data_IF_844532282787
#
_entry.id   IF_844532282787
#
_cell.length_a   1.000
_cell.length_b   1.000
_cell.length_c   1.000
_cell.angle_alpha   90.00
_cell.angle_beta   90.00
_cell.angle_gamma   90.00
#
_symmetry.space_group_name_H-M   'P 1'
#
loop_
_entity.id
_entity.type
_entity.pdbx_description
1 polymer ?
#
# COMPACT_ATOMS: atom_id res chain seq x y z
N UNK A 1 -6.84 -0.62 -7.23
CA UNK A 1 -6.58 -1.97 -8.18
C UNK A 1 -5.94 -1.48 -9.13
N UNK A 2 -5.10 -1.61 -9.27
CA UNK A 2 -4.81 -1.53 -10.68
C UNK A 2 -5.16 -2.82 -11.49
N UNK A 3 -5.62 -2.62 -13.14
CA UNK A 3 -5.99 -3.62 -13.71
C UNK A 3 -4.89 -4.91 -14.58
N UNK A 4 -4.12 -4.94 -13.38
CA UNK A 4 -2.90 -5.94 -13.78
C UNK A 4 -3.31 -7.21 -13.02
N UNK A 5 -2.89 -7.99 -13.32
CA UNK A 5 -3.00 -9.76 -13.17
C UNK A 5 -2.07 -9.58 -11.77
N UNK A 6 -2.62 -10.03 -10.51
CA UNK A 6 -1.99 -10.40 -9.50
C UNK A 6 -2.15 -12.11 -8.65
N UNK A 7 -1.27 -12.71 -7.93
CA UNK A 7 -1.62 -13.28 -7.32
C UNK A 7 -2.56 -13.88 -6.00
N UNK A 8 -3.31 -14.44 -6.08
CA UNK A 8 -4.17 -14.84 -4.81
C UNK A 8 -4.03 -16.48 -4.31
N UNK A 9 -4.29 -16.45 -3.35
CA UNK A 9 -4.04 -18.11 -2.83
C UNK A 9 -5.66 -18.09 -2.24
N UNK A 10 -6.09 -19.59 -2.40
CA UNK A 10 -7.52 -19.66 -1.96
C UNK A 10 -7.21 -21.38 -1.00
N UNK A 11 -7.32 -20.80 0.48
CA UNK A 11 -7.20 -21.67 1.19
C UNK A 11 -8.73 -22.26 2.34
N UNK A 12 -8.62 -23.59 2.79
CA UNK A 12 -9.72 -24.25 3.28
C UNK A 12 -11.19 -23.97 2.18
N UNK A 13 -10.81 -24.65 1.20
CA UNK A 13 -11.33 -24.63 -0.15
C UNK A 13 -12.49 -24.14 -0.60
N UNK A 14 -11.72 -22.64 -0.74
CA UNK A 14 -12.14 -21.41 -1.30
C UNK A 14 -12.59 -20.75 -0.10
N UNK A 15 -12.48 -20.64 1.29
CA UNK A 15 -13.36 -19.97 2.16
C UNK A 15 -12.41 -18.75 2.84
N UNK A 16 -11.08 -18.76 2.50
CA UNK A 16 -10.42 -17.65 2.69
C UNK A 16 -9.67 -17.23 1.70
N UNK A 17 -9.78 -16.30 1.10
CA UNK A 17 -8.33 -15.68 0.04
C UNK A 17 -7.46 -15.14 1.09
N UNK A 18 -6.14 -15.04 0.26
CA UNK A 18 -4.98 -14.43 0.98
C UNK A 18 -4.44 -14.28 -0.42
N UNK A 19 -3.66 -12.51 -0.24
CA UNK A 19 -3.01 -11.99 -1.52
C UNK A 19 -1.66 -12.73 -1.68
N UNK A 20 -0.80 -13.06 -2.64
CA UNK A 20 0.50 -13.03 -2.15
C UNK A 20 1.24 -12.05 -2.46
N UNK A 21 2.51 -11.48 -1.65
CA UNK A 21 2.89 -10.83 -2.09
C UNK A 21 4.88 -10.85 -1.98
N UNK A 22 5.17 -10.11 -2.49
CA UNK A 22 6.83 -10.04 -2.85
C UNK A 22 7.66 -9.65 -2.32
N UNK A 23 8.84 -9.28 -0.94
CA UNK A 23 9.52 -8.44 -0.77
C UNK A 23 10.66 -8.80 -1.52
N UNK A 24 11.16 -7.56 -2.06
CA UNK A 24 12.33 -7.54 -3.42
C UNK A 24 13.23 -6.56 -3.18
N UNK A 25 14.35 -7.03 -3.14
CA UNK A 25 15.19 -5.71 -2.79
C UNK A 25 16.79 -6.31 -3.89
N UNK A 26 17.26 -5.30 -4.08
CA UNK A 26 18.48 -5.88 -5.57
C UNK A 26 19.34 -6.48 -5.27
N UNK A 27 19.79 -7.52 -5.85
CA UNK A 27 21.60 -7.64 -5.11
C UNK A 27 21.12 -9.00 -3.71
N UNK A 28 20.23 -9.63 -3.90
CA UNK A 28 20.04 -10.56 -2.82
C UNK A 28 19.55 -12.07 -3.74
N UNK A 29 19.87 -13.48 -2.48
CA UNK A 29 20.04 -14.49 -3.00
C UNK A 29 19.40 -15.50 -1.72
N UNK A 30 19.33 -16.79 -2.11
CA UNK A 30 18.75 -17.31 -1.06
C UNK A 30 19.64 -18.77 -1.10
N UNK A 31 20.24 -18.81 0.32
CA UNK A 31 21.24 -19.91 0.63
C UNK A 31 20.36 -21.25 0.83
N UNK A 32 19.93 -21.94 0.27
CA UNK A 32 18.72 -23.05 1.35
C UNK A 32 19.55 -24.12 0.87
N UNK A 33 19.37 -24.67 1.96
CA UNK A 33 20.35 -25.82 2.14
C UNK A 33 21.89 -25.99 1.42
N UNK A 34 21.96 -27.18 0.52
CA UNK A 34 23.22 -26.58 0.21
C UNK A 34 23.27 -26.09 -1.23
N UNK A 35 21.99 -25.02 -1.90
CA UNK A 35 21.60 -24.87 -2.92
C UNK A 35 21.94 -23.25 -2.81
N UNK A 36 22.17 -22.83 -3.83
CA UNK A 36 21.65 -21.18 -4.22
C UNK A 36 20.90 -20.69 -4.55
N UNK A 37 20.04 -20.37 -3.85
CA UNK A 37 18.31 -19.78 -4.86
C UNK A 37 18.93 -18.06 -5.40
N UNK A 38 18.90 -18.01 -6.85
CA UNK A 38 19.20 -16.75 -7.44
C UNK A 38 18.04 -15.84 -7.41
N UNK A 39 16.97 -15.82 -7.02
CA UNK A 39 15.68 -15.21 -6.94
C UNK A 39 16.15 -14.75 -5.38
N UNK A 40 16.06 -13.77 -4.63
CA UNK A 40 16.54 -13.24 -3.69
C UNK A 40 14.81 -12.86 -2.78
N UNK A 41 13.76 -13.18 -3.65
CA UNK A 41 12.75 -12.48 -3.44
C UNK A 41 12.20 -13.72 -2.01
N UNK A 42 11.27 -12.78 -1.14
CA UNK A 42 10.58 -13.38 -0.13
C UNK A 42 9.40 -13.30 -0.37
N UNK A 43 8.71 -14.34 -0.77
CA UNK A 43 7.19 -14.28 -0.82
C UNK A 43 6.63 -14.51 0.44
N UNK A 44 5.53 -13.62 0.86
CA UNK A 44 4.63 -14.09 1.84
C UNK A 44 3.01 -14.43 1.67
N UNK A 45 2.13 -14.09 2.24
CA UNK A 45 0.74 -14.72 2.04
C UNK A 45 0.04 -13.86 3.33
N UNK A 46 -1.12 -13.06 2.88
CA UNK A 46 -1.62 -12.57 4.00
C UNK A 46 -3.41 -12.75 3.59
N UNK A 47 -3.78 -12.67 4.43
CA UNK A 47 -5.65 -12.89 4.46
C UNK A 47 -5.56 -10.93 3.70
N UNK A 48 -6.85 -11.29 2.79
CA UNK A 48 -7.30 -10.21 2.46
C UNK A 48 -9.25 -10.21 2.79
N UNK A 49 -9.57 -9.10 2.77
CA UNK A 49 -11.27 -8.75 2.66
C UNK A 49 -11.63 -9.17 1.02
N UNK A 50 -12.07 -10.22 0.80
CA UNK A 50 -12.51 -10.34 -0.18
C UNK A 50 -13.55 -9.05 -1.38
N UNK A 51 -14.24 -8.58 0.11
CA UNK A 51 -15.09 -7.57 -0.23
C UNK A 51 -14.51 -6.43 -1.40
N UNK A 52 -13.00 -6.36 -1.32
CA UNK A 52 -12.51 -5.14 -1.98
C UNK A 52 -12.19 -5.95 -3.78
N UNK A 53 -11.39 -7.47 -3.80
CA UNK A 53 -11.73 -7.99 -4.97
C UNK A 53 -13.65 -8.50 -5.75
N UNK A 54 -14.92 -8.35 -4.62
CA UNK A 54 -16.25 -7.73 -5.46
C UNK A 54 -16.06 -6.61 -5.63
N UNK A 55 -15.92 -5.72 -5.41
CA UNK A 55 -16.12 -4.43 -5.26
C UNK A 55 -15.72 -3.50 -6.86
N UNK A 56 -14.61 -3.87 -7.83
CA UNK A 56 -14.30 -4.04 -8.70
C UNK A 56 -15.41 -4.64 -9.67
N UNK A 57 -16.23 -5.76 -9.56
CA UNK A 57 -17.26 -6.12 -10.45
C UNK A 57 -18.13 -5.08 -10.26
N UNK A 58 -18.59 -4.86 -8.85
CA UNK A 58 -19.84 -4.22 -8.68
C UNK A 58 -19.85 -2.86 -9.22
N UNK A 59 -18.96 -2.49 -9.09
CA UNK A 59 -18.74 -0.97 -10.06
C UNK A 59 -18.41 -0.94 -11.43
N UNK A 60 -17.85 -1.95 -11.85
CA UNK A 60 -17.98 -2.31 -13.58
C UNK A 60 -18.88 -2.38 -13.80
N UNK A 61 -19.99 -3.56 -12.97
CA UNK A 61 -21.44 -3.57 -13.84
C UNK A 61 -22.18 -2.15 -13.33
N UNK A 62 -22.00 -1.91 -12.08
CA UNK A 62 -23.23 -0.28 -11.72
C UNK A 62 -22.61 0.65 -13.52
N UNK A 63 -21.03 0.70 -13.81
CA UNK A 63 -20.70 1.78 -14.88
C UNK A 63 -21.47 1.07 -15.92
N UNK A 64 -21.62 0.10 -16.34
CA UNK A 64 -22.18 -0.16 -18.05
C UNK A 64 -23.62 -0.54 -17.47
N UNK A 65 -24.10 -1.29 -16.74
CA UNK A 65 -25.70 -1.27 -16.96
C UNK A 65 -26.64 -0.76 -15.86
N UNK A 66 -25.86 -0.56 -14.28
CA UNK A 66 -27.06 0.21 -13.63
C UNK A 66 -28.30 -0.43 -13.06
N UNK A 67 -28.08 -1.72 -12.99
CA UNK A 67 -29.47 -2.51 -12.74
C UNK A 67 -28.82 -3.77 -11.45
N UNK A 68 -29.97 -3.87 -10.95
CA UNK A 68 -29.78 -5.01 -10.09
C UNK A 68 -29.66 -6.69 -11.04
N UNK A 69 -28.62 -7.07 -10.51
CA UNK A 69 -28.30 -7.96 -11.25
C UNK A 69 -27.79 -9.80 -10.05
N UNK A 70 -28.46 -10.74 -9.92
CA UNK A 70 -27.63 -11.97 -9.29
C UNK A 70 -26.06 -11.73 -9.21
N UNK A 71 -25.42 -12.08 -8.39
CA UNK A 71 -24.01 -11.80 -8.08
C UNK A 71 -23.18 -12.42 -8.93
N UNK A 72 -24.04 -13.83 -9.55
CA UNK A 72 -23.26 -14.90 -10.61
C UNK A 72 -23.24 -13.91 -11.91
N UNK A 73 -23.91 -13.28 -12.41
CA UNK A 73 -23.70 -11.96 -13.52
C UNK A 73 -23.05 -10.88 -13.04
N UNK A 74 -22.74 -10.30 -11.77
CA UNK A 74 -22.08 -9.28 -12.14
C UNK A 74 -20.05 -9.87 -12.05
N UNK A 75 -19.96 -11.10 -11.07
CA UNK A 75 -18.21 -11.66 -10.78
C UNK A 75 -18.04 -12.22 -11.94
N UNK A 76 -18.32 -11.97 -13.65
CA UNK A 76 -17.70 -12.75 -15.03
C UNK A 76 -16.60 -11.46 -15.54
N UNK A 77 -15.85 -12.91 -15.57
CA UNK A 77 -14.46 -11.95 -16.18
C UNK A 77 -13.65 -13.08 -17.42
N UNK A 78 -13.90 -12.46 -18.55
CA UNK A 78 -13.03 -13.12 -19.29
C UNK A 78 -11.56 -13.77 -19.76
N UNK A 79 -10.75 -12.55 -19.01
CA UNK A 79 -9.34 -12.11 -18.97
C UNK A 79 -8.97 -13.55 -17.20
N UNK A 80 -9.90 -13.71 -16.26
CA UNK A 80 -9.49 -13.57 -15.17
C UNK A 80 -10.95 -15.01 -15.06
N UNK A 81 -11.18 -15.98 -15.57
CA UNK A 81 -11.87 -16.57 -15.26
C UNK A 81 -12.73 -17.26 -13.97
N UNK A 82 -11.12 -17.51 -12.99
CA UNK A 82 -11.39 -18.17 -11.57
C UNK A 82 -11.88 -16.83 -10.51
N UNK A 83 -12.37 -15.88 -11.22
CA UNK A 83 -12.83 -14.76 -10.38
C UNK A 83 -14.19 -15.10 -9.79
N UNK A 84 -15.02 -16.25 -10.78
CA UNK A 84 -15.88 -17.44 -9.72
C UNK A 84 -15.47 -17.89 -8.23
N UNK A 85 -14.70 -18.58 -8.15
CA UNK A 85 -14.13 -18.51 -6.62
C UNK A 85 -14.47 -18.09 -5.49
N UNK A 86 -14.26 -16.50 -5.99
CA UNK A 86 -14.98 -15.19 -4.83
C UNK A 86 -15.99 -16.06 -4.42
N UNK A 87 -17.44 -15.91 -5.41
CA UNK A 87 -18.42 -16.81 -4.71
C UNK A 87 -18.78 -18.06 -3.76
N UNK A 88 -17.44 -18.81 -3.66
CA UNK A 88 -17.21 -19.96 -2.47
C UNK A 88 -16.83 -19.13 -1.24
N UNK A 89 -16.25 -17.98 -1.38
CA UNK A 89 -15.94 -17.56 0.14
C UNK A 89 -17.60 -17.00 0.83
N UNK A 90 -17.83 -17.86 1.81
CA UNK A 90 -18.99 -17.43 2.52
C UNK A 90 -18.82 -16.13 3.47
N UNK A 91 -17.71 -15.47 3.29
CA UNK A 91 -17.71 -14.13 3.64
C UNK A 91 -18.32 -13.09 2.37
N UNK A 92 -17.86 -12.89 1.52
CA UNK A 92 -18.59 -12.46 0.52
C UNK A 92 -20.47 -12.02 0.64
N UNK A 93 -21.01 -13.57 0.44
CA UNK A 93 -22.39 -13.28 0.82
C UNK A 93 -22.88 -12.43 1.87
N UNK A 94 -22.25 -12.88 3.31
CA UNK A 94 -22.64 -11.97 4.24
C UNK A 94 -22.10 -10.71 4.13
N UNK A 95 -20.67 -10.21 3.71
CA UNK A 95 -20.70 -8.75 3.31
C UNK A 95 -21.33 -7.66 2.22
N UNK A 96 -21.58 -8.39 1.38
CA UNK A 96 -21.76 -7.95 0.07
C UNK A 96 -23.23 -6.64 0.57
N UNK A 97 -24.09 -6.53 1.59
CA UNK A 97 -24.84 -5.69 2.21
C UNK A 97 -23.99 -4.75 2.51
N UNK A 98 -22.72 -4.60 2.40
CA UNK A 98 -22.35 -3.26 3.12
C UNK A 98 -21.60 -2.65 1.85
N UNK A 99 -21.84 -2.36 0.50
CA UNK A 99 -21.33 -2.60 -0.25
C UNK A 99 -22.70 -2.52 -1.45
N UNK A 100 -23.67 -2.97 -1.38
CA UNK A 100 -24.57 -2.85 -2.05
C UNK A 100 -25.67 -3.07 -2.13
N UNK A 101 -26.97 -2.07 -2.66
CA UNK A 101 -28.50 -2.06 -2.83
C UNK A 101 -28.88 -3.39 -2.85
N UNK A 102 -29.67 -4.06 -2.36
CA UNK A 102 -30.03 -5.56 -2.21
C UNK A 102 -31.61 -5.47 -2.51
N UNK A 103 -32.23 -6.09 -3.56
CA UNK A 103 -33.51 -6.68 -4.07
C UNK A 103 -33.50 -7.96 -3.68
N UNK A 104 -34.83 -8.64 -3.43
CA UNK A 104 -35.11 -10.04 -3.46
C UNK A 104 -36.89 -10.01 -4.39
N UNK A 105 -36.72 -10.98 -5.03
CA UNK A 105 -37.75 -11.67 -5.87
C UNK A 105 -37.87 -12.89 -5.96
N UNK A 106 -38.69 -13.13 -5.17
CA UNK A 106 -38.97 -14.85 -4.96
C UNK A 106 -37.77 -15.60 -3.72
N UNK A 107 -37.18 -16.12 -4.14
CA UNK A 107 -35.91 -16.86 -3.57
C UNK A 107 -34.06 -16.75 -3.93
N UNK A 108 -34.72 -15.46 -5.08
CA UNK A 108 -33.16 -14.97 -5.31
C UNK A 108 -33.02 -13.33 -5.02
N UNK A 109 -31.49 -13.12 -4.51
CA UNK A 109 -30.79 -11.83 -4.44
C UNK A 109 -30.60 -10.90 -5.52
N UNK A 110 -30.82 -9.84 -5.70
CA UNK A 110 -30.16 -9.13 -6.79
C UNK A 110 -29.46 -8.13 -6.28
N UNK A 111 -28.75 -7.80 -6.75
CA UNK A 111 -27.14 -6.24 -5.84
C UNK A 111 -27.36 -5.63 -7.05
N UNK A 112 -27.03 -4.26 -6.82
CA UNK A 112 -26.56 -2.93 -7.29
C UNK A 112 -25.79 -2.61 -6.44
N UNK A 113 -24.42 -2.06 -6.88
CA UNK A 113 -23.38 -1.14 -6.10
C UNK A 113 -24.24 0.18 -5.48
N UNK A 114 -23.87 0.37 -4.41
CA UNK A 114 -24.11 1.78 -3.75
C UNK A 114 -22.82 2.44 -2.99
N UNK A 115 -22.63 3.56 -3.62
CA UNK A 115 -21.44 4.15 -3.56
C UNK A 115 -21.42 4.74 -1.88
N UNK A 116 -23.17 5.29 -1.45
CA UNK A 116 -22.77 5.75 -0.50
C UNK A 116 -22.65 4.84 0.72
N UNK A 117 -22.86 3.35 1.02
CA UNK A 117 -22.99 2.07 1.52
C UNK A 117 -20.85 2.33 1.55
N UNK A 118 -20.65 1.84 0.10
CA UNK A 118 -19.09 1.87 0.24
C UNK A 118 -18.23 2.92 0.71
N UNK A 119 -18.68 4.07 0.60
CA UNK A 119 -18.12 4.91 1.58
C UNK A 119 -17.98 4.59 3.00
N UNK A 120 -19.22 4.76 3.26
CA UNK A 120 -19.59 4.04 4.91
C UNK A 120 -18.10 2.60 5.09
N UNK A 121 -18.24 2.13 4.21
CA UNK A 121 -17.61 0.70 4.91
C UNK A 121 -16.05 0.55 4.63
N UNK A 122 -15.66 1.68 3.93
CA UNK A 122 -14.52 1.87 3.73
C UNK A 122 -14.44 2.83 5.28
N UNK A 123 -14.65 3.72 5.31
CA UNK A 123 -14.32 4.77 6.69
C UNK A 123 -14.00 3.68 7.87
N UNK A 124 -15.39 2.63 7.86
CA UNK A 124 -14.75 1.54 8.79
C UNK A 124 -13.55 0.74 8.81
N UNK A 125 -13.18 0.48 7.68
CA UNK A 125 -12.03 0.14 7.59
C UNK A 125 -10.58 0.98 7.45
N UNK A 126 -10.78 2.54 7.46
CA UNK A 126 -9.79 3.52 7.89
C UNK A 126 -10.02 3.50 9.50
N UNK A 127 -10.98 3.24 10.04
CA UNK A 127 -10.90 3.63 11.62
C UNK A 127 -10.10 2.07 12.26
N UNK A 128 -10.63 0.62 11.82
CA UNK A 128 -9.90 -0.04 11.90
C UNK A 128 -8.45 -0.07 11.77
N UNK A 129 -8.17 0.08 10.56
CA UNK A 129 -6.73 0.17 10.35
C UNK A 129 -5.80 1.40 11.10
N UNK A 130 -6.46 2.43 11.44
CA UNK A 130 -5.89 3.60 12.60
C UNK A 130 -5.81 2.51 14.37
N UNK A 131 -6.88 2.01 14.45
CA UNK A 131 -6.67 1.33 15.89
C UNK A 131 -5.54 0.58 15.59
N UNK A 132 -4.98 -0.24 14.73
CA UNK A 132 -3.87 -1.14 14.76
C UNK A 132 -2.96 -0.30 14.83
N UNK A 133 -2.52 0.60 14.09
CA UNK A 133 -1.06 1.38 13.97
C UNK A 133 -1.06 1.82 14.88
N UNK A 134 -2.12 2.37 15.43
CA UNK A 134 -1.97 2.92 17.19
C UNK A 134 -1.02 1.59 18.11
N UNK A 135 -1.50 0.90 17.85
CA UNK A 135 -1.32 -0.46 19.00
C UNK A 135 0.16 -1.07 18.34
N UNK A 136 0.39 -0.65 16.71
CA UNK A 136 1.58 -1.08 16.17
C UNK A 136 3.05 -0.22 16.33
N UNK A 137 4.42 -0.54 16.32
CA UNK A 137 5.30 0.40 16.57
C UNK A 137 5.45 0.72 15.31
N UNK A 138 4.69 1.71 14.19
CA UNK A 138 4.98 2.05 12.94
C UNK A 138 4.59 3.35 12.80
N UNK A 139 5.89 4.01 12.32
CA UNK A 139 5.69 5.33 12.44
C UNK A 139 4.90 6.21 11.46
N UNK A 140 4.03 6.82 11.88
CA UNK A 140 2.80 6.92 10.40
C UNK A 140 3.46 9.28 10.43
N UNK A 141 4.28 9.29 10.89
CA UNK A 141 4.67 10.63 10.94
C UNK A 141 4.97 11.31 9.66
N UNK A 142 5.15 11.99 9.20
CA UNK A 142 5.78 13.06 8.12
C UNK A 142 6.54 13.30 7.76
N UNK A 143 7.58 12.95 8.05
CA UNK A 143 9.40 13.06 7.76
C UNK A 143 9.96 11.68 7.42
N UNK A 144 10.62 11.76 6.03
CA UNK A 144 11.79 10.60 5.93
C UNK A 144 12.63 9.74 6.59
N UNK A 145 12.21 8.65 6.86
CA UNK A 145 12.75 7.81 7.87
C UNK A 145 13.67 6.79 6.93
N UNK A 146 15.33 6.75 7.50
CA UNK A 146 16.16 5.64 6.50
C UNK A 146 15.84 4.29 7.60
N UNK A 147 16.21 3.28 6.36
CA UNK A 147 15.55 2.31 6.99
C UNK A 147 16.60 1.74 8.70
N UNK A 148 17.90 2.46 8.72
CA UNK A 148 18.92 2.09 9.24
C UNK A 148 18.54 2.90 10.78
N UNK A 149 17.47 4.08 10.84
CA UNK A 149 17.42 5.27 11.84
C UNK A 149 16.14 5.08 12.73
N UNK A 150 16.47 4.08 14.20
CA UNK A 150 15.30 3.96 15.01
C UNK A 150 15.51 5.24 15.97
N UNK A 151 14.47 6.45 15.72
CA UNK A 151 14.17 7.67 16.75
C UNK A 151 13.31 7.15 17.78
N UNK A 152 14.02 7.89 18.83
CA UNK A 152 13.39 7.23 20.30
C UNK A 152 12.50 8.06 20.30
N UNK A 153 10.86 7.32 20.47
CA UNK A 153 9.35 7.84 20.16
C UNK A 153 9.40 9.32 20.95
N UNK A 154 9.46 10.68 20.53
CA UNK A 154 9.12 11.40 21.14
C UNK A 154 7.51 11.95 20.88
N UNK A 155 6.42 11.15 21.39
CA UNK A 155 5.36 10.71 21.10
C UNK A 155 4.33 12.43 20.61
N UNK A 156 4.94 13.46 20.93
CA UNK A 156 4.40 14.73 20.84
C UNK A 156 4.41 15.46 19.38
N UNK A 157 4.33 14.88 18.35
CA UNK A 157 4.65 15.29 17.54
C UNK A 157 4.03 14.70 15.85
N UNK A 158 2.87 13.51 16.45
CA UNK A 158 2.10 13.00 15.50
C UNK A 158 0.76 12.79 16.11
N UNK A 159 -0.15 13.27 15.06
CA UNK A 159 -1.16 13.82 15.48
C UNK A 159 -2.59 12.80 14.74
N UNK A 160 -4.06 13.10 15.21
CA UNK A 160 -4.67 11.73 14.75
C UNK A 160 -5.08 11.85 13.50
N UNK A 161 -5.10 12.80 12.81
CA UNK A 161 -5.10 13.30 10.98
C UNK A 161 -3.57 12.50 10.81
N UNK A 162 -2.62 12.17 11.24
CA UNK A 162 -1.38 11.17 10.23
C UNK A 162 -1.84 10.12 10.53
N UNK A 163 -2.17 9.25 11.58
CA UNK A 163 -3.08 8.12 11.12
C UNK A 163 -4.31 8.05 10.09
N UNK A 164 -5.25 8.77 10.16
CA UNK A 164 -6.07 8.99 9.12
C UNK A 164 -5.64 8.40 8.13
N UNK A 165 -4.34 9.84 7.84
CA UNK A 165 -3.83 10.04 6.12
C UNK A 165 -3.01 8.46 5.59
N UNK A 166 -2.23 7.90 6.97
CA UNK A 166 -1.52 7.08 6.31
C UNK A 166 -2.48 5.60 6.48
N UNK A 167 -3.61 5.31 7.24
CA UNK A 167 -4.62 4.48 7.18
C UNK A 167 -5.45 4.65 5.65
N UNK A 168 -5.67 5.55 5.34
CA UNK A 168 -6.33 6.07 3.69
C UNK A 168 -5.21 5.32 2.69
N UNK A 169 -3.98 5.87 2.88
CA UNK A 169 -2.60 5.35 1.88
C UNK A 169 -2.83 4.25 1.82
N UNK A 170 -3.18 3.64 2.50
CA UNK A 170 -2.62 1.97 2.69
C UNK A 170 -3.94 1.53 1.94
N UNK A 171 -5.11 1.65 2.81
CA UNK A 171 -6.19 1.59 1.97
C UNK A 171 -6.66 1.50 0.13
N UNK A 172 -5.89 2.58 -0.08
CA UNK A 172 -6.25 3.71 -1.09
C UNK A 172 -5.09 2.12 -2.30
N UNK A 173 -5.02 1.23 -1.79
CA UNK A 173 -3.91 -0.02 -2.83
C UNK A 173 -4.89 -0.36 -3.47
N UNK A 174 -5.83 -0.87 -2.33
CA UNK A 174 -7.07 -1.57 -3.04
C UNK A 174 -8.01 -1.04 -3.24
N UNK A 175 -8.57 0.42 -4.07
CA UNK A 175 -9.20 0.90 -4.34
C UNK A 175 -9.29 1.42 -5.56
N UNK A 176 -10.11 2.17 -6.26
CA UNK A 176 -9.92 2.69 -7.34
C UNK A 176 -9.52 4.46 -7.50
N UNK A 177 -9.23 4.79 -8.34
CA UNK A 177 -8.52 6.44 -8.14
C UNK A 177 -9.63 7.21 -7.56
N UNK A 178 -10.98 6.79 -8.64
CA UNK A 178 -12.01 7.78 -8.22
C UNK A 178 -12.64 7.53 -6.92
N UNK A 179 -12.65 5.98 -6.44
CA UNK A 179 -12.55 6.09 -4.52
C UNK A 179 -11.99 6.33 -3.56
N UNK A 180 -11.07 6.36 -4.34
CA UNK A 180 -9.85 6.91 -3.20
C UNK A 180 -9.81 8.50 -3.07
N UNK A 181 -10.50 9.01 -4.19
CA UNK A 181 -10.01 10.92 -3.75
C UNK A 181 -11.45 11.18 -3.01
N UNK A 182 -12.82 10.92 -3.33
CA UNK A 182 -13.95 10.38 -2.93
C UNK A 182 -14.05 9.86 -1.52
N UNK A 183 -13.03 8.84 -0.69
CA UNK A 183 -13.25 8.80 0.62
C UNK A 183 -11.97 9.79 1.18
N UNK A 184 -11.17 10.85 0.59
CA UNK A 184 -10.54 11.30 1.38
C UNK A 184 -10.97 12.66 1.36
N UNK A 185 -12.46 13.27 0.44
CA UNK A 185 -12.98 13.79 0.92
C UNK A 185 -14.38 13.51 1.88
N UNK A 186 -14.57 12.44 1.80
CA UNK A 186 -15.53 11.54 3.06
C UNK A 186 -14.49 11.33 4.44
N UNK A 187 -13.59 11.23 4.26
CA UNK A 187 -13.00 11.57 5.71
C UNK A 187 -12.22 13.14 5.95
N UNK A 188 -12.46 13.97 5.24
CA UNK A 188 -12.20 15.75 5.52
C UNK A 188 -10.95 15.51 5.63
N UNK A 189 -9.86 15.02 4.65
CA UNK A 189 -8.41 14.77 4.76
C UNK A 189 -7.68 15.96 3.99
N UNK A 190 -6.70 17.36 4.49
CA UNK A 190 -6.50 18.29 3.47
C UNK A 190 -5.90 17.67 2.09
N UNK A 191 -6.56 18.05 1.11
CA UNK A 191 -5.56 17.92 -0.01
C UNK A 191 -4.30 18.23 0.09
N UNK A 192 -3.60 17.31 -0.52
CA UNK A 192 -1.70 16.96 -0.45
C UNK A 192 -1.46 17.91 -1.78
N UNK A 193 -2.59 18.38 -2.59
CA UNK A 193 -1.74 19.03 -3.71
C UNK A 193 -1.48 20.56 -3.96
N UNK A 194 -1.51 21.41 -2.83
CA UNK A 194 -0.58 22.39 -2.61
C UNK A 194 0.54 22.28 -2.04
N UNK A 195 1.55 22.62 -2.67
CA UNK A 195 3.53 22.32 -2.45
C UNK A 195 2.84 23.75 -1.10
N UNK A 196 3.12 22.70 0.12
CA UNK A 196 3.73 23.84 1.27
C UNK A 196 4.73 25.04 0.96
N UNK A 197 4.81 25.91 0.97
CA UNK A 197 6.41 26.64 0.79
C UNK A 197 6.85 26.11 1.79
N UNK A 198 8.55 25.25 0.93
CA UNK A 198 9.37 25.28 1.93
C UNK A 198 9.41 26.63 2.59
N UNK A 199 10.16 26.56 4.33
CA UNK A 199 10.80 27.50 4.96
C UNK A 199 11.70 27.71 4.43
N UNK A 200 11.76 29.05 4.39
CA UNK A 200 12.63 29.83 3.50
C UNK A 200 14.42 29.11 4.56
N UNK A 201 14.58 28.72 3.39
CA UNK A 201 16.80 27.90 3.87
C UNK A 201 17.31 29.25 4.68
N UNK A 202 17.08 29.72 6.08
CA UNK A 202 17.79 29.97 6.92
C UNK A 202 19.23 29.71 7.06
N UNK A 203 20.17 30.15 6.00
CA UNK A 203 21.29 29.66 5.88
C UNK A 203 22.19 30.70 6.78
N UNK A 204 22.03 30.08 8.72
CA UNK A 204 22.61 30.12 9.42
C UNK A 204 23.71 29.16 9.80
N UNK A 205 24.86 29.58 8.86
CA UNK A 205 26.14 28.83 8.79
C UNK A 205 27.03 28.94 10.35
N UNK A 206 26.21 28.74 11.31
CA UNK A 206 27.00 28.13 12.79
C UNK A 206 27.44 27.04 12.26
N UNK A 207 28.13 26.62 12.13
CA UNK A 207 29.36 25.27 12.45
C UNK A 207 29.22 24.78 13.79
N UNK A 208 28.31 23.34 14.67
CA UNK A 208 28.49 22.95 15.51
C UNK A 208 29.68 22.69 15.92
N UNK A 209 30.16 22.19 17.35
CA UNK A 209 31.64 22.54 17.78
C UNK A 209 32.66 20.71 17.42
N UNK A 210 31.55 19.79 17.17
CA UNK A 210 31.71 18.82 16.37
C UNK A 210 32.46 19.02 14.89
N UNK A 211 31.45 20.02 14.38
CA UNK A 211 32.00 20.36 12.77
C UNK A 211 33.38 20.81 12.52
N UNK A 212 33.71 21.98 13.54
CA UNK A 212 34.41 22.53 14.14
C UNK A 212 36.19 21.76 14.53
N UNK A 213 35.71 21.03 15.01
CA UNK A 213 36.81 19.53 15.37
C UNK A 213 37.26 18.84 14.19
N UNK A 214 36.09 18.21 13.52
CA UNK A 214 36.20 17.45 12.10
C UNK A 214 36.96 18.33 11.16
N UNK A 215 36.71 19.85 11.14
CA UNK A 215 37.36 20.56 10.16
C UNK A 215 39.03 20.75 10.06
N UNK A 216 39.55 20.28 12.00
CA UNK A 216 41.06 20.30 12.15
C UNK A 216 41.74 19.26 12.18
N UNK A 217 41.13 18.24 11.35
CA UNK A 217 41.84 16.73 10.46
C UNK A 217 42.52 17.21 9.69
N UNK A 218 43.93 17.00 10.40
CA UNK A 218 45.22 16.91 9.07
C UNK A 218 44.86 16.22 7.85
N UNK A 219 44.75 16.77 6.79
CA UNK A 219 44.34 16.05 5.86
C UNK A 219 45.94 15.93 5.02
N UNK A 220 47.00 15.66 5.07
CA UNK A 220 48.28 15.41 4.49
C UNK A 220 48.05 14.08 4.53
N UNK A 221 48.57 13.59 3.06
CA UNK A 221 48.02 11.87 2.53
C UNK A 221 46.54 11.33 2.28
N UNK A 222 45.36 12.93 2.30
CA UNK A 222 44.18 12.60 2.01
C UNK A 222 44.42 12.03 0.26
N UNK A 223 44.04 11.33 -0.73
CA UNK A 223 44.45 11.35 -2.49
C UNK A 223 42.76 11.42 -2.40
N UNK A 224 42.57 12.47 -3.38
CA UNK A 224 41.11 12.66 -3.84
C UNK A 224 40.90 11.30 -5.17
N UNK A 225 39.69 10.92 -4.54
CA UNK A 225 39.14 9.74 -4.70
C UNK A 225 39.08 9.76 -6.51
N UNK A 226 38.96 10.80 -7.28
CA UNK A 226 39.38 10.65 -8.70
C UNK A 226 40.31 10.23 -8.64
N UNK A 227 41.85 10.23 -8.43
CA UNK A 227 42.72 9.50 -8.30
C UNK A 227 42.88 8.06 -8.46
N UNK A 228 41.68 7.33 -8.38
CA UNK A 228 42.00 6.22 -8.00
C UNK A 228 41.53 5.32 -9.30
N UNK A 229 40.67 6.14 -10.00
CA UNK A 229 39.71 5.65 -11.35
C UNK A 229 40.33 6.38 -12.61
N UNK A 230 41.41 7.15 -12.99
CA UNK A 230 42.61 7.74 -13.51
C UNK A 230 42.73 6.56 -14.52
N UNK A 231 42.73 6.09 -16.29
CA UNK A 231 43.57 5.05 -17.03
C UNK A 231 44.87 5.13 -16.69
N UNK A 232 45.47 4.15 -16.70
CA UNK A 232 46.91 4.22 -16.19
C UNK A 232 47.43 4.33 -17.99
N UNK A 233 48.65 5.41 -17.93
CA UNK A 233 48.88 5.78 -19.31
C UNK A 233 49.70 4.21 -19.94
N UNK A 234 49.76 4.02 -20.88
CA UNK A 234 50.51 3.18 -22.23
C UNK A 234 52.09 2.88 -21.85
N UNK A 235 52.12 2.34 -21.13
CA UNK A 235 54.18 2.73 -21.52
C UNK A 235 54.16 2.05 -23.02
N UNK A 236 55.00 3.45 -23.28
CA UNK A 236 55.94 3.27 -24.89
C UNK A 236 57.26 2.04 -24.18
N UNK A 237 57.93 1.49 -24.79
CA UNK A 237 59.19 0.26 -25.09
C UNK A 237 59.85 1.05 -26.30
#
# INVERSE_FOLDING_TARGET
>A
MTDKGAMFLFINNGQQVCEVKAFQEEFRSWFIGQTVQEDGRLLYVTPVDPLFLVLYYLMKADKEQGKFQPVEQIVVDEEFPSCNLLLQCTLVEKSLHHVTEEKEIGSKKFYRYSKEKTLAWLKKKVDQTVKVLKDSDVCVGGRTQSANFVRIKQESDVKEEDYVRYAHGLISEYITEDLRSELSTYLHLPDVSSPTPEPPTKSNSKMTSAQKSLAKVDKSGMKNISSFFSPKGKATK
#
